data_IF_456375730054
#
_entry.id   IF_456375730054
#
_cell.length_a   1.000
_cell.length_b   1.000
_cell.length_c   1.000
_cell.angle_alpha   90.00
_cell.angle_beta   90.00
_cell.angle_gamma   90.00
#
_symmetry.space_group_name_H-M   'P 1'
#
loop_
_entity.id
_entity.type
_entity.pdbx_description
1 polymer ?
#
# COMPACT_ATOMS: atom_id res chain seq x y z
N UNK A 1 6.46 13.34 20.92
CA UNK A 1 5.28 13.18 19.99
C UNK A 1 4.78 12.04 19.51
N UNK A 2 3.39 12.01 20.49
CA UNK A 2 2.93 10.24 20.74
C UNK A 2 2.99 9.39 19.28
N UNK A 3 3.18 8.36 19.75
CA UNK A 3 3.21 7.11 18.80
C UNK A 3 1.33 7.35 18.74
N UNK A 4 0.76 7.38 17.95
CA UNK A 4 -0.84 6.77 17.62
C UNK A 4 -1.03 5.57 17.11
N UNK A 5 -1.44 4.61 18.04
CA UNK A 5 -2.12 3.60 17.16
C UNK A 5 -3.47 4.18 16.03
N UNK A 6 -3.70 2.94 15.28
CA UNK A 6 -4.76 3.81 14.52
C UNK A 6 -5.25 2.63 12.95
N UNK A 7 -5.92 3.45 12.18
CA UNK A 7 -6.49 2.96 11.07
C UNK A 7 -5.92 3.50 10.11
N UNK A 8 -5.43 3.38 8.81
CA UNK A 8 -5.24 4.68 7.27
C UNK A 8 -5.73 3.55 6.38
N UNK A 9 -6.43 4.61 5.69
CA UNK A 9 -7.22 4.35 4.15
C UNK A 9 -6.09 5.03 3.22
N UNK A 10 -5.42 4.37 1.99
CA UNK A 10 -5.48 4.72 0.73
C UNK A 10 -6.16 5.13 -0.07
N UNK A 11 -6.79 5.98 -0.69
CA UNK A 11 -7.68 6.05 -1.92
C UNK A 11 -7.20 6.90 -2.89
N UNK A 12 -7.68 6.58 -3.98
CA UNK A 12 -7.04 7.67 -4.91
C UNK A 12 -8.02 8.96 -5.56
N UNK A 13 -7.64 9.57 -5.97
CA UNK A 13 -8.53 10.94 -5.89
C UNK A 13 -9.99 10.73 -7.04
N UNK A 14 -9.72 9.81 -8.20
CA UNK A 14 -10.82 9.11 -8.96
C UNK A 14 -11.86 8.16 -7.84
N UNK A 15 -11.28 7.56 -6.60
CA UNK A 15 -12.38 7.40 -5.76
C UNK A 15 -12.17 5.78 -5.86
N UNK A 16 -11.22 5.20 -6.63
CA UNK A 16 -10.61 3.90 -5.90
C UNK A 16 -9.88 3.59 -4.67
N UNK A 17 -10.65 2.75 -3.74
CA UNK A 17 -9.82 2.07 -2.74
C UNK A 17 -9.04 1.17 -2.84
N UNK A 18 -7.93 2.14 -2.62
CA UNK A 18 -6.10 1.09 -2.82
C UNK A 18 -6.17 0.37 -1.81
N UNK A 19 -6.51 0.81 0.09
CA UNK A 19 -5.49 -0.11 0.89
C UNK A 19 -6.26 0.21 1.67
N UNK A 20 -6.81 -0.62 3.04
CA UNK A 20 -6.85 -0.06 4.49
C UNK A 20 -5.58 -1.14 5.19
N UNK A 21 -5.19 -0.62 6.07
CA UNK A 21 -4.20 -0.80 7.06
C UNK A 21 -3.83 -0.24 8.60
N UNK A 22 -3.50 -0.88 9.34
CA UNK A 22 -2.99 -0.37 10.72
C UNK A 22 -1.84 -0.49 10.71
N UNK A 23 -1.28 0.62 11.88
CA UNK A 23 0.09 0.96 12.57
C UNK A 23 0.06 1.43 14.03
N UNK A 24 0.78 0.64 14.90
CA UNK A 24 1.29 1.17 16.24
C UNK A 24 1.77 2.51 15.61
N UNK A 25 2.46 3.38 15.34
CA UNK A 25 2.28 4.28 14.74
C UNK A 25 2.51 4.78 13.22
N UNK A 26 0.90 4.90 13.61
CA UNK A 26 0.78 5.67 11.69
C UNK A 26 2.06 6.67 11.26
N UNK A 27 1.98 7.97 11.81
CA UNK A 27 3.22 8.82 10.89
C UNK A 27 4.22 7.69 10.20
N UNK A 28 4.89 6.67 11.53
CA UNK A 28 5.78 6.19 10.65
C UNK A 28 5.80 5.04 9.61
N UNK A 29 4.29 4.45 9.27
CA UNK A 29 4.16 3.51 8.35
C UNK A 29 4.01 4.09 7.28
N UNK A 30 2.51 5.43 7.58
CA UNK A 30 2.69 6.26 6.06
C UNK A 30 3.58 6.62 5.94
N UNK A 31 4.77 7.19 6.04
CA UNK A 31 5.92 7.63 5.67
C UNK A 31 6.86 6.61 4.92
N UNK A 32 6.97 4.93 5.07
CA UNK A 32 7.12 3.86 4.73
C UNK A 32 6.71 3.61 3.75
N UNK A 33 5.33 4.02 3.40
CA UNK A 33 4.39 4.05 2.01
C UNK A 33 4.94 5.00 1.05
N UNK A 34 4.78 5.96 1.61
CA UNK A 34 4.94 7.06 0.93
C UNK A 34 6.52 7.46 -0.14
N UNK A 35 7.25 6.78 0.86
CA UNK A 35 8.57 6.87 0.25
C UNK A 35 9.10 5.39 -0.62
N UNK A 36 8.22 4.18 -0.39
CA UNK A 36 8.27 3.08 -1.54
C UNK A 36 9.04 2.73 -2.08
N UNK A 37 10.52 2.96 -1.27
CA UNK A 37 12.05 2.09 -1.73
C UNK A 37 11.88 1.36 -2.63
N UNK A 38 12.80 1.66 -3.94
CA UNK A 38 12.92 0.27 -4.61
C UNK A 38 13.99 -0.74 -4.06
N UNK A 39 14.95 -0.13 -3.52
CA UNK A 39 16.14 -1.34 -2.15
C UNK A 39 15.08 -2.02 -1.41
N UNK A 40 13.83 -1.89 -1.32
CA UNK A 40 12.88 -2.29 -0.20
C UNK A 40 11.89 -3.67 -1.24
N UNK A 41 12.23 -3.67 -2.51
CA UNK A 41 11.11 -4.18 -3.15
C UNK A 41 12.74 -5.64 -3.54
N UNK A 42 13.17 -6.14 -3.49
CA UNK A 42 14.10 -7.08 -3.73
C UNK A 42 13.92 -8.52 -4.16
N UNK A 43 14.04 -8.62 -5.65
CA UNK A 43 14.63 -10.01 -5.96
C UNK A 43 14.60 -11.05 -5.25
N UNK A 44 13.94 -12.03 -5.52
CA UNK A 44 14.01 -13.63 -4.78
C UNK A 44 14.66 -14.09 -5.82
N UNK A 45 15.16 -13.89 -6.64
CA UNK A 45 15.15 -14.73 -7.98
C UNK A 45 16.15 -13.86 -8.69
N UNK A 46 17.07 -14.50 -9.40
CA UNK A 46 17.75 -13.56 -10.99
C UNK A 46 17.09 -13.60 -11.83
N UNK A 47 15.40 -14.04 -11.91
CA UNK A 47 14.56 -14.16 -13.51
C UNK A 47 13.93 -12.43 -13.10
N UNK A 48 13.53 -12.07 -14.48
CA UNK A 48 12.44 -11.13 -14.61
C UNK A 48 11.26 -11.11 -13.56
N UNK A 49 11.37 -10.03 -13.26
CA UNK A 49 10.02 -9.93 -12.22
C UNK A 49 8.84 -9.95 -12.93
N UNK A 50 8.35 -10.94 -13.20
CA UNK A 50 7.13 -11.07 -13.86
C UNK A 50 5.92 -11.59 -12.67
N UNK A 51 6.42 -12.58 -11.95
CA UNK A 51 5.48 -12.93 -10.66
C UNK A 51 5.59 -12.49 -9.37
N UNK A 52 4.85 -11.90 -8.67
CA UNK A 52 4.53 -11.62 -7.30
C UNK A 52 5.54 -12.29 -6.06
N UNK A 53 5.89 -13.80 -6.08
CA UNK A 53 6.72 -14.40 -5.54
C UNK A 53 7.62 -14.76 -5.75
N UNK A 54 8.49 -13.64 -6.69
CA UNK A 54 9.75 -13.14 -7.39
C UNK A 54 10.18 -12.02 -6.71
N UNK A 55 9.25 -11.02 -5.84
CA UNK A 55 9.82 -9.93 -5.49
C UNK A 55 9.23 -9.97 -4.05
N UNK A 56 10.29 -9.41 -3.17
CA UNK A 56 10.07 -9.79 -1.43
C UNK A 56 10.02 -7.87 -1.61
N UNK A 57 8.69 -7.82 -0.25
CA UNK A 57 8.45 -6.54 0.03
C UNK A 57 9.10 -6.47 1.55
N UNK A 58 10.27 -6.22 1.97
CA UNK A 58 11.03 -5.92 3.18
C UNK A 58 10.14 -4.67 4.03
N UNK A 59 9.33 -3.61 3.63
CA UNK A 59 8.78 -2.33 4.10
C UNK A 59 7.70 -1.78 4.07
N UNK A 60 7.01 -2.00 2.47
CA UNK A 60 5.67 -1.28 1.90
C UNK A 60 4.94 -2.67 1.14
N UNK A 61 4.28 -3.46 1.49
CA UNK A 61 3.69 -4.44 0.79
C UNK A 61 2.44 -3.61 -0.18
N UNK A 62 1.94 -2.32 0.26
CA UNK A 62 1.61 -1.24 -0.81
C UNK A 62 2.82 -1.04 -2.02
N UNK A 63 3.93 -1.13 -2.30
CA UNK A 63 4.95 -0.70 -3.19
C UNK A 63 4.53 -2.01 -3.95
N UNK A 64 4.85 -3.06 -3.19
CA UNK A 64 4.63 -4.33 -4.32
C UNK A 64 3.27 -4.32 -4.68
N UNK A 65 2.32 -4.14 -4.23
CA UNK A 65 0.95 -4.16 -5.02
C UNK A 65 1.00 -2.80 -5.89
N UNK A 66 1.13 -2.08 -5.99
CA UNK A 66 1.70 -1.26 -6.75
C UNK A 66 2.63 -1.34 -8.50
N UNK A 67 3.41 -1.91 -7.66
CA UNK A 67 4.76 -2.28 -8.82
C UNK A 67 3.89 -3.69 -9.80
N UNK A 68 2.74 -4.45 -9.29
CA UNK A 68 1.97 -5.24 -9.81
C UNK A 68 0.78 -5.15 -10.71
N UNK A 69 0.25 -3.73 -10.20
CA UNK A 69 -0.90 -3.12 -11.05
C UNK A 69 -0.46 -2.32 -12.28
N UNK A 70 -1.11 -2.79 -12.78
CA UNK A 70 -0.46 -2.53 -14.55
C UNK A 70 -1.66 -1.67 -15.09
N UNK A 71 -2.84 -1.66 -14.44
CA UNK A 71 -4.28 -1.30 -14.64
C UNK A 71 -4.47 -0.07 -14.32
N UNK A 72 -3.74 0.00 -12.80
CA UNK A 72 -3.85 1.29 -11.82
C UNK A 72 -4.12 2.55 -12.61
N UNK A 73 -2.91 3.22 -13.25
CA UNK A 73 -3.06 3.95 -14.09
C UNK A 73 -1.71 4.21 -15.33
N UNK A 74 -2.39 4.60 -16.92
CA UNK A 74 -1.53 4.84 -17.66
C UNK A 74 -0.48 5.86 -17.58
N UNK A 75 -0.54 7.12 -16.45
CA UNK A 75 0.25 8.00 -16.79
C UNK A 75 1.82 8.10 -16.17
N UNK A 76 1.44 7.16 -15.10
CA UNK A 76 2.65 6.46 -13.90
C UNK A 76 3.55 5.28 -13.97
N UNK A 77 4.90 5.23 -13.91
CA UNK A 77 5.27 3.22 -14.11
C UNK A 77 5.07 3.29 -12.66
N UNK A 78 4.48 2.35 -12.18
CA UNK A 78 4.66 2.23 -10.60
C UNK A 78 5.68 0.83 -10.54
N UNK A 79 6.34 0.68 -11.60
CA UNK A 79 7.47 -0.22 -11.48
C UNK A 79 8.69 0.50 -11.12
N UNK A 80 8.85 1.67 -11.21
CA UNK A 80 9.98 2.41 -10.77
C UNK A 80 9.21 3.40 -9.72
N UNK A 81 10.23 3.33 -8.75
CA UNK A 81 10.55 4.19 -7.56
C UNK A 81 9.59 5.84 -7.64
N UNK A 82 10.22 6.48 -8.28
CA UNK A 82 9.94 7.48 -8.93
C UNK A 82 8.40 7.40 -8.96
N UNK A 83 8.05 6.67 -10.18
CA UNK A 83 6.43 6.84 -10.65
C UNK A 83 5.83 6.44 -9.48
N UNK A 84 5.96 5.17 -8.39
CA UNK A 84 5.17 4.94 -7.68
C UNK A 84 5.04 5.87 -6.39
N UNK A 85 6.14 6.94 -5.80
CA UNK A 85 6.58 8.11 -5.26
C UNK A 85 4.95 9.24 -5.58
N UNK A 86 5.49 9.60 -6.82
CA UNK A 86 4.50 10.90 -7.77
C UNK A 86 3.48 10.63 -7.59
N UNK A 87 2.29 9.11 -8.01
CA UNK A 87 1.52 8.57 -8.02
C UNK A 87 0.94 9.09 -6.58
N UNK A 88 1.49 8.04 -5.39
CA UNK A 88 0.83 8.49 -4.40
C UNK A 88 0.84 9.95 -3.78
N UNK A 89 1.84 10.48 -4.06
CA UNK A 89 1.63 11.99 -3.68
C UNK A 89 0.49 12.95 -4.38
N UNK A 90 0.56 12.31 -5.15
CA UNK A 90 -0.41 13.80 -6.61
C UNK A 90 -2.00 12.94 -6.72
N UNK A 91 -2.16 11.56 -6.51
CA UNK A 91 -3.08 10.70 -7.14
C UNK A 91 -3.64 10.42 -5.99
N UNK A 92 -3.17 10.48 -5.12
CA UNK A 92 -3.85 9.67 -4.01
C UNK A 92 -3.98 10.32 -2.12
N UNK A 93 -5.09 10.20 -1.69
CA UNK A 93 -4.98 10.60 -0.10
C UNK A 93 -5.33 9.54 0.81
N UNK A 94 -5.44 10.17 2.53
CA UNK A 94 -5.09 9.49 3.14
C UNK A 94 -6.42 9.52 4.33
N UNK A 95 -7.18 9.03 4.64
CA UNK A 95 -8.32 8.62 6.10
C UNK A 95 -7.77 8.19 7.30
N UNK A 96 -7.45 8.62 8.15
CA UNK A 96 -6.77 8.15 9.59
C UNK A 96 -7.67 8.75 10.60
N UNK A 97 -8.12 6.95 11.09
CA UNK A 97 -8.84 6.88 12.27
C UNK A 97 -7.88 6.86 13.52
N UNK A 98 -7.61 7.82 14.22
CA UNK A 98 -6.80 7.34 15.75
C UNK A 98 -7.59 6.30 16.96
N UNK A 99 -6.88 5.48 17.18
CA UNK A 99 -7.76 4.70 17.87
C UNK A 99 -7.12 4.60 19.37
N UNK A 100 -7.68 3.95 20.36
CA UNK A 100 -7.37 3.99 21.71
C UNK A 100 -6.35 2.99 22.02
N UNK A 101 -6.19 2.31 21.10
CA UNK A 101 -5.13 0.73 21.10
C UNK A 101 -5.03 0.29 19.59
N UNK A 102 -4.31 -0.61 19.60
CA UNK A 102 -4.34 -1.23 18.25
C UNK A 102 -5.25 -2.03 18.25
N UNK A 103 -5.36 -3.17 19.28
CA UNK A 103 -6.61 -3.76 19.16
C UNK A 103 -7.88 -3.81 18.40
N UNK A 104 -8.57 -1.96 19.08
CA UNK A 104 -9.18 -1.53 18.15
C UNK A 104 -9.14 -1.02 16.80
N UNK A 105 -7.96 -0.91 16.31
CA UNK A 105 -7.55 -0.65 15.25
C UNK A 105 -7.50 -2.20 14.26
N UNK A 106 -7.49 -3.14 14.83
CA UNK A 106 -7.14 -4.76 14.38
C UNK A 106 -9.01 -4.65 14.03
N UNK A 107 -9.81 -4.58 14.85
CA UNK A 107 -11.56 -4.44 14.61
C UNK A 107 -11.74 -4.22 13.45
N UNK A 108 -11.34 -2.35 13.89
CA UNK A 108 -11.86 -1.73 12.38
C UNK A 108 -11.38 -2.24 11.32
N UNK A 109 -10.17 -2.56 10.98
CA UNK A 109 -9.49 -2.89 9.87
C UNK A 109 -10.07 -3.88 9.72
N UNK A 110 -11.03 -4.75 10.46
CA UNK A 110 -11.62 -6.61 9.96
C UNK A 110 -12.72 -5.63 9.12
N UNK A 111 -13.52 -5.00 9.75
CA UNK A 111 -14.63 -4.16 9.43
C UNK A 111 -14.08 -3.88 7.92
N UNK A 112 -13.52 -3.35 7.58
CA UNK A 112 -13.56 -2.62 6.77
C UNK A 112 -12.74 -3.53 5.39
N UNK A 113 -11.52 -4.11 5.84
CA UNK A 113 -11.60 -5.24 4.59
C UNK A 113 -12.40 -6.38 4.24
N UNK A 114 -13.69 -6.39 5.19
CA UNK A 114 -14.70 -7.00 5.04
C UNK A 114 -15.53 -6.62 3.77
N UNK A 115 -16.18 -5.24 3.87
CA UNK A 115 -16.77 -4.55 2.75
C UNK A 115 -16.01 -5.42 1.34
N UNK A 116 -14.96 -5.79 1.01
CA UNK A 116 -14.43 -6.69 -0.33
C UNK A 116 -14.26 -5.27 -1.73
N UNK A 117 -14.14 -3.74 -1.10
CA UNK A 117 -14.47 -3.08 -1.79
C UNK A 117 -12.81 -2.61 -2.33
N UNK A 118 -11.88 -3.28 -1.28
CA UNK A 118 -10.28 -2.64 -1.45
C UNK A 118 -9.82 -3.79 -2.61
N UNK A 119 -8.50 -2.51 -3.38
CA UNK A 119 -8.33 -2.80 -4.41
C UNK A 119 -7.32 -4.12 -4.06
N UNK A 120 -6.51 -3.50 -3.00
CA UNK A 120 -4.98 -4.45 -2.67
C UNK A 120 -5.41 -5.01 -1.05
N UNK A 121 -6.03 -6.49 -0.85
CA UNK A 121 -5.97 -7.26 0.61
C UNK A 121 -5.19 -8.42 0.25
N UNK A 122 -4.72 -8.89 1.27
CA UNK A 122 -4.03 -9.97 1.42
C UNK A 122 -3.00 -10.12 0.07
N UNK A 123 -2.91 -11.64 -0.62
CA UNK A 123 -1.65 -12.00 -1.45
C UNK A 123 -1.36 -10.62 -2.71
N UNK A 124 -0.25 -10.53 -2.98
CA UNK A 124 -0.25 -9.70 -4.08
C UNK A 124 -0.52 -10.32 -5.15
N UNK A 125 -0.86 -9.82 -6.07
CA UNK A 125 -1.63 -10.18 -7.49
C UNK A 125 -0.87 -9.58 -8.67
N UNK A 126 -0.63 -9.89 -9.83
CA UNK A 126 -0.48 -9.07 -10.84
C UNK A 126 -1.95 -8.96 -11.87
N UNK A 127 -2.44 -7.69 -11.91
CA UNK A 127 -3.26 -6.79 -12.32
C UNK A 127 -3.24 -6.07 -13.55
N UNK A 128 -3.65 -6.70 -14.58
CA UNK A 128 -3.55 -6.36 -16.26
C UNK A 128 -4.65 -5.55 -16.44
N UNK A 129 -5.14 -5.16 -17.34
CA UNK A 129 -6.32 -4.87 -18.51
C UNK A 129 -7.22 -5.75 -18.89
#
# INVERSE_FOLDING_TARGET
>A
MKCCPGLYQIHTFDGIPLKVGIAKNLRQRLRQHARSLQRKLQPTKSEPIGDPSHLRSKQSILAKHLYFDHSLTANYDLTTELGRQTFLAHEAYLLITYTASRDEAERLEKIAEATGIWRYQGRVRVIEN
#
